data_IF_732764699366
#
_entry.id   IF_732764699366
#
_cell.length_a   1.000
_cell.length_b   1.000
_cell.length_c   1.000
_cell.angle_alpha   90.00
_cell.angle_beta   90.00
_cell.angle_gamma   90.00
#
_symmetry.space_group_name_H-M   'P 1'
#
loop_
_entity.id
_entity.type
_entity.pdbx_description
1 polymer ?
#
# COMPACT_ATOMS: atom_id res chain seq x y z
N UNK A 1 -2.12 15.21 9.76
CA UNK A 1 -3.91 14.78 8.75
C UNK A 1 -4.43 14.47 9.77
N UNK A 2 -5.62 14.01 9.80
CA UNK A 2 -6.80 13.62 10.65
C UNK A 2 -7.22 12.30 9.79
N UNK A 3 -6.52 11.31 10.37
CA UNK A 3 -6.83 9.90 9.95
C UNK A 3 -8.29 8.83 10.24
N UNK A 4 -9.03 9.98 10.79
CA UNK A 4 -10.20 9.33 11.34
C UNK A 4 -11.53 9.72 10.00
N UNK A 5 -10.87 10.54 9.11
CA UNK A 5 -11.73 10.38 8.19
C UNK A 5 -12.13 9.60 6.93
N UNK A 6 -10.90 8.78 6.90
CA UNK A 6 -10.69 7.90 5.65
C UNK A 6 -11.52 6.00 6.08
N UNK A 7 -11.68 5.49 5.10
CA UNK A 7 -12.34 4.54 5.32
C UNK A 7 -11.80 3.29 6.30
N UNK A 8 -12.21 2.18 7.09
CA UNK A 8 -12.02 1.57 8.28
C UNK A 8 -10.48 0.95 7.65
N UNK A 9 -10.80 0.02 6.56
CA UNK A 9 -9.37 -0.27 6.19
C UNK A 9 -7.86 0.55 5.60
N UNK A 10 -8.25 1.91 5.28
CA UNK A 10 -7.59 2.60 5.36
C UNK A 10 -6.87 3.50 6.25
N UNK A 11 -7.63 3.47 7.15
CA UNK A 11 -7.33 4.28 8.31
C UNK A 11 -6.26 2.86 9.23
N UNK A 12 -6.34 1.50 9.35
CA UNK A 12 -5.81 0.63 9.48
C UNK A 12 -4.16 0.78 8.93
N UNK A 13 -4.00 0.53 7.71
CA UNK A 13 -2.87 0.92 7.00
C UNK A 13 -2.24 2.19 7.28
N UNK A 14 -3.09 2.79 7.46
CA UNK A 14 -2.49 4.27 7.38
C UNK A 14 -1.44 3.95 9.01
N UNK A 15 -2.17 3.44 10.07
CA UNK A 15 -1.71 3.38 11.35
C UNK A 15 -0.66 2.67 11.58
N UNK A 16 -0.57 1.57 10.72
CA UNK A 16 0.47 0.26 10.73
C UNK A 16 1.89 1.16 9.82
N UNK A 17 1.44 1.66 8.78
CA UNK A 17 2.62 2.72 8.07
C UNK A 17 3.49 3.99 9.12
N UNK A 18 2.42 4.48 10.17
CA UNK A 18 2.63 5.65 10.62
C UNK A 18 3.20 5.28 12.05
N UNK A 19 3.16 4.16 12.70
CA UNK A 19 3.75 4.06 13.92
C UNK A 19 4.79 2.57 13.67
N UNK A 20 4.67 1.56 12.91
CA UNK A 20 5.49 0.71 12.31
C UNK A 20 6.41 0.96 11.56
N UNK A 21 6.39 1.39 10.39
CA UNK A 21 7.14 1.52 8.91
C UNK A 21 7.75 3.01 8.93
N UNK A 22 7.73 3.91 9.82
CA UNK A 22 7.87 5.91 10.27
C UNK A 22 7.64 6.49 8.82
N UNK A 23 6.30 6.00 8.32
CA UNK A 23 5.67 6.90 7.56
C UNK A 23 5.53 8.50 7.60
N UNK A 24 6.79 9.11 6.46
CA UNK A 24 6.75 10.68 6.43
C UNK A 24 6.58 11.02 5.50
N UNK A 25 5.92 12.80 5.33
CA UNK A 25 5.63 13.22 3.95
C UNK A 25 4.57 12.48 2.78
N UNK A 26 3.76 12.10 3.76
CA UNK A 26 2.43 11.21 3.34
C UNK A 26 1.71 11.95 2.21
N UNK A 27 0.75 11.33 1.57
CA UNK A 27 -0.15 11.54 1.44
C UNK A 27 -1.40 11.08 0.74
N UNK A 28 -2.95 11.26 0.61
CA UNK A 28 -3.76 9.88 0.50
C UNK A 28 -4.27 10.50 -0.36
N UNK A 29 -4.49 9.92 -1.66
CA UNK A 29 -5.90 10.02 -2.62
C UNK A 29 -7.06 8.93 -2.49
N UNK A 30 -8.12 9.25 -1.86
CA UNK A 30 -9.44 8.57 -1.87
C UNK A 30 -10.42 8.52 -2.98
N UNK A 31 -10.48 7.60 -2.85
CA UNK A 31 -11.19 6.93 -4.51
C UNK A 31 -10.74 6.92 -5.67
N UNK A 32 -9.39 6.66 -5.74
CA UNK A 32 -8.89 6.83 -7.07
C UNK A 32 -9.33 5.58 -7.87
N UNK A 33 -9.71 5.89 -9.38
CA UNK A 33 -10.84 4.95 -10.32
C UNK A 33 -9.67 3.91 -10.77
N UNK A 34 -9.76 2.68 -10.57
CA UNK A 34 -8.68 1.24 -10.93
C UNK A 34 -9.22 1.36 -12.76
N UNK A 35 -10.15 1.18 -12.83
CA UNK A 35 -10.16 1.48 -14.52
C UNK A 35 -11.13 2.06 -15.06
N UNK A 36 -11.64 2.67 -16.23
CA UNK A 36 -12.64 3.35 -16.78
C UNK A 36 -13.67 2.64 -17.11
N UNK A 37 -13.72 1.54 -17.18
CA UNK A 37 -14.74 0.48 -17.51
C UNK A 37 -15.62 0.11 -15.84
N UNK A 38 -14.83 -0.04 -14.97
CA UNK A 38 -15.93 0.06 -13.81
C UNK A 38 -15.80 0.57 -12.49
N UNK A 39 -16.52 1.24 -11.89
CA UNK A 39 -16.94 1.51 -10.84
C UNK A 39 -16.02 1.57 -8.95
N UNK A 40 -15.17 0.53 -9.57
CA UNK A 40 -14.26 0.15 -8.48
C UNK A 40 -12.91 1.13 -8.46
N UNK A 41 -13.06 1.55 -6.79
CA UNK A 41 -12.03 2.42 -6.53
C UNK A 41 -11.39 2.35 -5.37
N UNK A 42 -10.02 2.71 -5.48
CA UNK A 42 -9.03 2.24 -4.13
C UNK A 42 -8.96 3.52 -3.29
N UNK A 43 -8.20 3.39 -2.41
CA UNK A 43 -7.23 4.80 -1.51
C UNK A 43 -6.19 3.89 -2.25
N UNK A 44 -4.92 5.10 -2.24
CA UNK A 44 -3.89 5.38 -2.42
C UNK A 44 -2.92 6.00 -1.76
N UNK A 45 -1.69 5.67 -0.68
CA UNK A 45 -1.36 6.28 0.20
C UNK A 45 0.01 6.60 -0.89
N UNK A 46 0.94 7.81 -0.68
CA UNK A 46 2.10 7.71 -1.11
C UNK A 46 3.09 8.13 -0.05
N UNK A 47 4.07 8.09 0.00
CA UNK A 47 4.90 8.24 1.29
C UNK A 47 6.71 7.98 1.04
N UNK A 48 7.29 8.34 2.40
CA UNK A 48 8.57 7.59 2.73
C UNK A 48 8.37 6.51 3.75
N UNK A 49 8.63 5.05 3.51
CA UNK A 49 8.16 3.99 4.40
C UNK A 49 9.70 3.06 4.10
N UNK A 50 9.83 2.26 5.32
CA UNK A 50 10.35 1.33 5.89
C UNK A 50 9.61 0.21 4.98
N UNK A 51 10.26 -0.50 3.65
CA UNK A 51 9.39 -0.94 3.08
C UNK A 51 10.03 -2.28 2.49
N UNK A 52 11.23 -2.35 2.64
CA UNK A 52 12.61 -3.23 2.28
C UNK A 52 11.81 -5.00 3.71
N UNK A 53 11.58 -4.52 4.68
CA UNK A 53 10.96 -6.00 5.15
C UNK A 53 9.41 -6.17 4.34
N UNK A 54 8.72 -5.25 3.96
CA UNK A 54 7.20 -5.43 3.48
C UNK A 54 6.57 -6.59 2.41
N UNK A 55 8.04 -7.46 2.04
CA UNK A 55 7.92 -8.57 0.85
C UNK A 55 7.33 -9.57 1.61
N UNK A 56 5.45 -9.39 1.29
CA UNK A 56 4.88 -10.99 1.53
C UNK A 56 4.78 -11.08 3.28
N UNK A 57 4.56 -9.41 3.72
CA UNK A 57 4.64 -9.77 5.13
C UNK A 57 3.40 -9.71 5.46
N UNK A 58 2.04 -10.46 6.70
CA UNK A 58 1.23 -10.55 7.01
C UNK A 58 1.61 -10.16 8.53
N UNK A 59 0.68 -9.06 8.75
CA UNK A 59 0.36 -8.30 9.83
C UNK A 59 -1.21 -8.90 10.75
N UNK A 60 -1.14 -9.78 12.14
CA UNK A 60 -2.64 -10.24 12.10
C UNK A 60 -2.32 -9.40 13.66
N UNK A 61 -3.43 -9.03 13.67
CA UNK A 61 -4.03 -7.62 14.79
C UNK A 61 -3.88 -7.97 16.36
N UNK A 62 -3.81 -9.67 16.60
CA UNK A 62 -3.42 -10.12 18.14
C UNK A 62 -2.20 -9.97 18.16
N UNK A 63 -0.95 -10.00 17.33
CA UNK A 63 0.23 -9.99 17.31
C UNK A 63 0.73 -9.38 17.48
N UNK A 64 0.67 -7.67 17.74
CA UNK A 64 0.95 -6.38 17.89
C UNK A 64 1.67 -5.93 19.53
N UNK A 65 2.69 -7.22 19.52
CA UNK A 65 3.31 -6.96 20.86
C UNK A 65 4.56 -7.52 20.61
N UNK A 66 5.05 -8.45 19.65
CA UNK A 66 6.37 -8.89 20.25
C UNK A 66 6.56 -9.55 18.55
N UNK A 67 7.06 -7.81 18.30
CA UNK A 67 8.36 -7.94 17.37
C UNK A 67 9.23 -6.79 17.56
N UNK A 68 9.81 -6.31 18.47
CA UNK A 68 10.70 -5.67 19.02
C UNK A 68 12.22 -6.25 19.20
N UNK A 69 12.34 -6.54 18.15
CA UNK A 69 14.46 -6.95 17.74
C UNK A 69 14.24 -7.48 16.25
N UNK A 70 14.29 -6.71 15.28
CA UNK A 70 15.18 -7.35 14.16
C UNK A 70 16.21 -6.29 13.74
N UNK A 71 17.18 -6.63 13.71
CA UNK A 71 18.25 -5.82 13.30
C UNK A 71 18.47 -4.45 13.30
N UNK A 72 19.47 -3.73 13.60
CA UNK A 72 20.19 -2.53 13.45
C UNK A 72 20.55 -2.01 11.97
N UNK A 73 19.88 -2.86 11.08
CA UNK A 73 20.12 -2.14 9.74
C UNK A 73 19.43 -1.23 9.34
N UNK A 74 20.64 -0.08 9.02
CA UNK A 74 19.74 1.36 8.47
C UNK A 74 18.55 1.57 7.57
N UNK A 75 17.83 0.44 7.72
CA UNK A 75 16.75 0.72 6.46
C UNK A 75 15.92 2.12 6.40
N UNK A 76 16.76 2.31 5.22
CA UNK A 76 16.34 3.94 4.45
C UNK A 76 14.56 4.13 4.16
N UNK A 77 13.98 4.90 4.77
CA UNK A 77 12.68 5.20 3.97
C UNK A 77 13.25 5.61 2.29
N UNK A 78 12.56 4.69 1.68
CA UNK A 78 11.89 4.80 0.25
C UNK A 78 10.51 5.34 -0.11
N UNK A 79 10.21 6.43 -0.89
CA UNK A 79 9.47 6.85 -1.76
C UNK A 79 8.52 5.61 -1.80
N UNK A 80 7.30 5.34 -1.38
CA UNK A 80 6.72 4.01 -2.09
C UNK A 80 4.88 4.86 -1.89
N UNK A 81 4.36 3.64 -2.71
CA UNK A 81 2.95 3.84 -2.98
C UNK A 81 1.91 2.20 -2.56
N UNK A 82 1.38 2.99 -1.62
CA UNK A 82 0.37 2.06 -1.24
C UNK A 82 -0.96 1.64 -1.33
N UNK A 83 -1.45 0.65 -2.44
CA UNK A 83 -3.09 0.44 -3.23
C UNK A 83 -4.04 0.12 -1.86
N UNK A 84 -5.09 0.66 -1.08
CA UNK A 84 -5.30 -0.31 -0.37
C UNK A 84 -6.53 -0.96 -1.02
N UNK A 85 -6.63 -2.19 -1.01
CA UNK A 85 -8.33 -2.82 -1.04
C UNK A 85 -8.62 -3.43 0.67
N UNK A 86 -9.55 -2.75 0.25
CA UNK A 86 -10.44 -3.49 1.81
C UNK A 86 -11.46 -4.70 1.42
N UNK A 87 -10.83 -6.24 2.00
CA UNK A 87 -11.35 -7.26 1.42
C UNK A 87 -13.06 -7.23 2.57
N UNK A 88 -13.27 -6.05 3.20
CA UNK A 88 -14.05 -6.24 4.15
C UNK A 88 -15.74 -6.17 3.42
N UNK A 89 -15.54 -5.54 2.47
CA UNK A 89 -16.72 -5.23 1.10
C UNK A 89 -16.76 -6.66 0.51
N UNK A 90 -15.65 -7.48 -0.03
CA UNK A 90 -16.17 -8.89 -0.72
C UNK A 90 -15.55 -10.12 -0.43
N UNK A 91 -16.86 -10.81 -0.72
CA UNK A 91 -16.99 -12.56 0.25
C UNK A 91 -15.68 -13.16 -0.07
N UNK A 92 -15.28 -13.08 -0.79
CA UNK A 92 -14.05 -13.07 -1.84
C UNK A 92 -12.70 -12.75 -1.60
N UNK A 93 -11.31 -12.88 -1.59
CA UNK A 93 -10.19 -12.23 -1.70
C UNK A 93 -10.20 -11.39 -3.43
N UNK A 94 -9.94 -10.53 -3.56
CA UNK A 94 -9.56 -9.87 -4.70
C UNK A 94 -8.77 -11.02 -6.13
N UNK A 95 -9.63 -11.00 -7.08
CA UNK A 95 -9.12 -12.04 -8.21
C UNK A 95 -8.09 -11.16 -8.37
N UNK A 96 -7.22 -11.46 -8.17
CA UNK A 96 -5.50 -10.50 -9.03
C UNK A 96 -5.22 -11.23 -9.94
N UNK A 97 -6.15 -10.29 -10.97
CA UNK A 97 -5.46 -11.17 -12.87
C UNK A 97 -4.06 -10.35 -13.31
N UNK A 98 -3.45 -10.99 -14.01
CA UNK A 98 -2.18 -10.05 -14.60
C UNK A 98 -2.81 -8.53 -14.90
N UNK A 99 -3.72 -9.01 -16.05
CA UNK A 99 -4.87 -7.19 -15.88
C UNK A 99 -4.65 -6.77 -15.02
N UNK A 100 -5.44 -7.00 -13.83
CA UNK A 100 -5.67 -6.69 -13.11
C UNK A 100 -4.57 -5.42 -12.06
N UNK A 101 -3.15 -5.77 -11.81
CA UNK A 101 -2.36 -6.14 -11.13
C UNK A 101 -1.61 -5.11 -12.11
N UNK A 102 -1.55 -4.88 -14.04
CA UNK A 102 -1.49 -3.67 -14.44
C UNK A 102 -2.27 -2.18 -14.27
N UNK A 103 -3.49 -2.48 -14.55
CA UNK A 103 -4.63 -1.74 -14.16
C UNK A 103 -4.57 -0.40 -12.85
N UNK A 104 -4.02 -1.25 -11.70
CA UNK A 104 -3.49 -1.35 -10.42
C UNK A 104 -2.44 -0.21 -10.25
N UNK A 105 -1.39 -0.77 -10.62
CA UNK A 105 -0.14 0.42 -11.40
C UNK A 105 -0.27 1.31 -12.05
N UNK A 106 -1.07 1.27 -13.19
CA UNK A 106 -1.64 2.59 -13.89
C UNK A 106 -2.48 3.22 -12.74
N UNK A 107 -3.42 3.17 -12.41
CA UNK A 107 -3.91 4.02 -11.20
C UNK A 107 -2.55 4.21 -10.23
N UNK A 108 -1.78 3.81 -9.98
CA UNK A 108 -0.75 4.23 -9.37
C UNK A 108 0.13 5.92 -9.75
N UNK A 109 0.34 5.28 -11.15
CA UNK A 109 1.10 6.16 -11.87
C UNK A 109 0.45 7.57 -12.35
N UNK A 110 -0.71 7.48 -12.72
CA UNK A 110 -1.53 8.11 -12.74
C UNK A 110 -2.06 9.03 -11.38
N UNK A 111 -1.87 8.77 -10.65
CA UNK A 111 -2.12 9.39 -9.37
C UNK A 111 -1.25 10.14 -8.54
N UNK A 112 -0.11 9.79 -9.16
CA UNK A 112 1.20 9.99 -8.34
C UNK A 112 1.34 11.62 -8.21
N UNK A 113 2.26 12.26 -6.72
CA UNK A 113 2.51 13.48 -6.85
C UNK A 113 3.49 14.23 -7.69
N UNK A 114 2.85 15.02 -8.20
CA UNK A 114 3.61 15.82 -9.22
C UNK A 114 5.16 16.53 -8.28
N UNK A 115 6.57 16.56 -8.93
CA UNK A 115 7.67 16.92 -9.10
C UNK A 115 8.49 15.82 -7.53
N UNK A 116 7.57 14.33 -7.25
CA UNK A 116 9.12 13.19 -6.74
C UNK A 116 9.56 12.18 -7.96
N UNK A 117 10.71 12.23 -7.89
CA UNK A 117 11.28 11.41 -8.87
C UNK A 117 10.92 9.72 -9.17
N UNK A 118 10.22 9.06 -10.13
CA UNK A 118 9.44 8.07 -10.42
C UNK A 118 10.45 6.71 -9.94
N UNK A 119 12.27 6.90 -10.21
CA UNK A 119 13.23 6.14 -10.46
C UNK A 119 13.56 4.81 -9.65
N UNK A 120 13.10 5.10 -8.67
CA UNK A 120 12.86 4.25 -7.02
C UNK A 120 11.81 3.92 -6.25
N UNK A 121 10.72 4.51 -6.88
CA UNK A 121 8.98 4.14 -6.09
C UNK A 121 8.66 2.63 -6.42
N UNK A 122 8.39 2.24 -4.84
CA UNK A 122 8.04 1.08 -4.65
C UNK A 122 6.48 0.87 -4.64
N UNK A 123 6.10 0.18 -5.34
CA UNK A 123 4.64 -0.02 -5.64
C UNK A 123 4.10 -1.46 -4.26
N UNK A 124 3.32 -1.38 -3.55
CA UNK A 124 3.02 -2.14 -2.78
C UNK A 124 1.44 -2.14 -2.82
N UNK A 125 1.08 -3.42 -2.80
CA UNK A 125 -0.67 -3.68 -2.38
C UNK A 125 -0.48 -4.34 -1.17
N UNK A 126 -1.84 -3.36 -0.47
CA UNK A 126 -2.09 -3.89 1.33
C UNK A 126 -3.47 -4.38 0.74
N UNK A 127 -3.81 -5.45 1.15
CA UNK A 127 -4.80 -6.03 0.96
C UNK A 127 -5.68 -5.78 2.51
N UNK A 128 -6.70 -5.51 3.29
CA UNK A 128 -6.85 -5.66 4.77
C UNK A 128 -8.59 -6.13 4.58
N UNK A 129 -8.76 -7.22 5.59
CA UNK A 129 -9.96 -7.49 5.92
C UNK A 129 -10.45 -6.78 7.36
N UNK A 130 -10.24 -5.73 7.79
CA UNK A 130 -10.17 -5.65 9.41
C UNK A 130 -9.61 -5.69 10.84
N UNK A 131 -9.11 -7.38 10.05
CA UNK A 131 -8.54 -7.99 11.11
C UNK A 131 -6.64 -8.25 11.08
N UNK A 132 -6.22 -8.44 9.72
CA UNK A 132 -5.13 -8.38 9.12
C UNK A 132 -5.13 -7.43 7.82
N UNK A 133 -3.54 -6.92 7.75
CA UNK A 133 -2.90 -6.57 6.90
C UNK A 133 -2.33 -7.34 5.87
N UNK A 134 -2.00 -7.35 4.92
CA UNK A 134 -1.07 -8.14 3.85
C UNK A 134 -0.28 -7.12 3.00
N UNK A 135 1.12 -7.01 2.98
CA UNK A 135 1.79 -6.32 1.71
C UNK A 135 2.09 -7.01 0.68
N UNK A 136 1.86 -6.81 -0.64
CA UNK A 136 2.75 -7.25 -1.41
C UNK A 136 3.38 -6.61 -2.47
N UNK A 137 4.86 -6.58 -2.87
CA UNK A 137 4.95 -5.90 -4.21
C UNK A 137 4.58 -6.43 -5.34
N UNK A 138 4.38 -4.81 -5.78
CA UNK A 138 3.83 -4.73 -7.25
C UNK A 138 5.15 -4.68 -8.16
N UNK A 139 5.41 -5.82 -8.84
CA UNK A 139 7.06 -5.48 -9.50
C UNK A 139 6.30 -5.20 -10.65
N UNK A 140 7.26 -4.05 -11.35
CA UNK A 140 6.73 -3.46 -12.41
C UNK A 140 7.34 -4.66 -13.40
N UNK A 141 6.43 -4.30 -14.39
CA UNK A 141 6.83 -5.71 -15.22
C UNK A 141 8.34 -4.91 -16.01
N UNK A 142 9.68 -6.17 -15.75
CA UNK A 142 10.63 -5.65 -15.92
C UNK A 142 10.29 -5.62 -17.66
N UNK A 143 10.77 -4.27 -18.18
CA UNK A 143 10.90 -3.56 -19.11
C UNK A 143 12.43 -4.34 -19.86
N UNK A 144 12.25 -5.67 -20.66
CA UNK A 144 12.99 -6.65 -21.13
C UNK A 144 13.52 -5.78 -22.30
N UNK A 145 14.91 -5.62 -21.85
CA UNK A 145 15.26 -5.29 -23.17
C UNK A 145 15.19 -5.50 -24.89
#
# INVERSE_FOLDING_TARGET
MDISRFAPGTQEVLNDLVVERGLSEWQVVSGARISTASDETVDVIYGYALTTSLQEERIDRKRKRIARKFANNVEQPTWSCFLILSAVSSRAPPTLSVKRLQELQQCADVNEPRGVSTITKRTLLCLTDAANISYYALQAPAILP
#
